data_IF_983773506493
#
_entry.id   IF_983773506493
#
_cell.length_a   1.000
_cell.length_b   1.000
_cell.length_c   1.000
_cell.angle_alpha   90.00
_cell.angle_beta   90.00
_cell.angle_gamma   90.00
#
_symmetry.space_group_name_H-M   'P 1'
#
loop_
_entity.id
_entity.type
_entity.pdbx_description
1 polymer ?
#
# COMPACT_ATOMS: atom_id res chain seq x y z
N UNK A 1 -74.47 18.22 -5.04
CA UNK A 1 -74.04 19.25 -3.54
C UNK A 1 -72.74 18.64 -3.15
N UNK A 2 -71.59 18.54 -3.42
CA UNK A 2 -70.04 18.12 -3.22
C UNK A 2 -69.56 19.00 -2.07
N UNK A 3 -68.86 19.37 -0.69
CA UNK A 3 -68.39 20.10 -0.11
C UNK A 3 -67.59 20.87 -0.59
N UNK A 4 -67.13 21.83 -0.59
CA UNK A 4 -65.60 22.54 -0.60
C UNK A 4 -64.29 21.73 0.35
N UNK A 5 -63.11 21.75 -0.70
CA UNK A 5 -61.90 21.44 0.11
C UNK A 5 -61.25 22.66 -0.09
N UNK A 6 -60.55 22.40 1.48
CA UNK A 6 -60.17 24.08 1.88
C UNK A 6 -58.73 23.75 0.89
N UNK A 7 -58.41 25.01 0.34
CA UNK A 7 -57.42 25.61 0.13
C UNK A 7 -56.15 25.83 0.74
N UNK A 8 -55.01 24.72 0.64
CA UNK A 8 -53.73 24.78 0.70
C UNK A 8 -52.84 25.90 0.93
N UNK A 9 -52.14 26.65 1.89
CA UNK A 9 -51.39 27.45 2.52
C UNK A 9 -50.40 27.14 1.73
N UNK A 10 -50.18 29.04 0.96
CA UNK A 10 -48.55 28.57 -0.17
C UNK A 10 -47.69 28.70 0.97
N UNK A 11 -46.80 27.44 0.80
CA UNK A 11 -45.44 26.99 1.46
C UNK A 11 -44.17 27.94 0.20
N UNK A 12 -44.51 28.97 0.00
CA UNK A 12 -43.63 29.86 -0.39
C UNK A 12 -43.04 30.92 0.60
N UNK A 13 -42.67 31.24 1.52
CA UNK A 13 -41.69 31.38 2.74
C UNK A 13 -40.91 30.34 2.95
N UNK A 14 -41.28 28.80 3.23
CA UNK A 14 -40.19 27.90 3.71
C UNK A 14 -39.24 27.71 2.52
N UNK A 15 -39.55 27.86 1.31
CA UNK A 15 -39.12 27.64 -0.04
C UNK A 15 -37.74 28.86 -0.25
N UNK A 16 -38.06 30.00 0.02
CA UNK A 16 -37.74 30.96 0.00
C UNK A 16 -36.46 30.94 1.10
N UNK A 17 -36.70 30.89 2.30
CA UNK A 17 -35.72 30.52 3.25
C UNK A 17 -34.76 29.44 3.04
N UNK A 18 -34.87 28.47 2.87
CA UNK A 18 -34.33 27.12 2.05
C UNK A 18 -32.98 27.50 1.27
N UNK A 19 -33.70 28.29 0.28
CA UNK A 19 -32.98 29.04 -1.23
C UNK A 19 -32.26 29.99 -0.51
N UNK A 20 -32.50 30.58 0.44
CA UNK A 20 -31.17 31.72 1.19
C UNK A 20 -30.67 31.15 2.00
N UNK A 21 -30.72 30.15 2.44
CA UNK A 21 -29.53 29.26 3.32
C UNK A 21 -28.72 28.66 2.59
N UNK A 22 -29.03 28.13 1.22
CA UNK A 22 -28.04 27.87 0.11
C UNK A 22 -27.32 28.51 -0.06
N UNK A 23 -27.65 29.52 -1.00
CA UNK A 23 -27.01 30.76 -1.13
C UNK A 23 -25.64 31.39 -0.04
N UNK A 24 -26.32 31.12 1.13
CA UNK A 24 -25.66 31.77 2.05
C UNK A 24 -24.49 30.73 2.12
N UNK A 25 -24.79 29.64 2.77
CA UNK A 25 -23.13 28.46 2.80
C UNK A 25 -22.58 28.56 1.43
N UNK A 26 -23.17 28.81 0.00
CA UNK A 26 -22.21 28.80 -1.35
C UNK A 26 -21.83 30.07 -1.43
N UNK A 27 -21.91 31.08 -0.51
CA UNK A 27 -21.44 32.65 -0.17
C UNK A 27 -20.22 32.32 0.22
N UNK A 28 -20.61 31.54 1.36
CA UNK A 28 -19.48 31.64 2.62
C UNK A 28 -18.63 30.25 2.58
N UNK A 29 -18.92 29.65 1.56
CA UNK A 29 -17.66 28.69 1.40
C UNK A 29 -16.99 29.27 -0.22
N UNK A 30 -17.70 30.63 -0.90
CA UNK A 30 -16.71 30.40 -2.16
C UNK A 30 -15.35 31.31 -1.89
N UNK A 31 -15.42 32.07 -0.65
CA UNK A 31 -14.03 32.28 -0.51
C UNK A 31 -12.92 31.45 -0.30
N UNK A 32 -13.22 29.87 -0.04
CA UNK A 32 -12.31 28.97 0.25
C UNK A 32 -11.88 28.48 -1.33
N UNK A 33 -12.56 28.58 -2.49
CA UNK A 33 -12.39 28.58 -3.64
C UNK A 33 -11.46 29.73 -4.26
N UNK A 34 -11.40 30.58 -4.15
CA UNK A 34 -10.38 31.92 -4.86
C UNK A 34 -9.29 31.91 -3.83
N UNK A 35 -9.13 31.56 -2.91
CA UNK A 35 -8.13 31.15 -1.60
C UNK A 35 -7.37 29.77 -1.90
N UNK A 36 -6.68 29.39 -3.31
CA UNK A 36 -5.83 28.34 -3.53
C UNK A 36 -4.65 28.78 -2.91
N UNK A 37 -3.83 28.29 -2.04
CA UNK A 37 -2.71 28.11 -2.46
C UNK A 37 -1.95 28.16 -3.30
N UNK A 38 -0.89 28.83 -4.05
CA UNK A 38 -0.45 28.25 -4.96
C UNK A 38 0.26 26.87 -5.15
N UNK A 39 -0.84 26.38 -6.39
CA UNK A 39 -0.37 24.44 -6.08
C UNK A 39 0.99 23.91 -6.34
N UNK A 40 0.88 23.70 -5.13
CA UNK A 40 2.61 22.72 -5.14
C UNK A 40 3.15 22.09 -6.63
N UNK A 41 4.14 21.99 -6.82
CA UNK A 41 4.24 21.36 -8.40
C UNK A 41 4.81 19.55 -7.66
N UNK A 42 4.77 18.44 -8.43
CA UNK A 42 5.00 17.57 -8.16
C UNK A 42 6.86 17.56 -8.25
N UNK A 43 7.44 18.34 -8.47
CA UNK A 43 8.54 18.38 -8.68
C UNK A 43 9.15 19.27 -7.16
N UNK A 44 8.67 19.64 -6.41
CA UNK A 44 8.95 20.14 -5.29
C UNK A 44 9.15 19.54 -4.54
N UNK A 45 10.31 19.54 -3.62
CA UNK A 45 11.15 18.97 -2.96
C UNK A 45 10.30 18.67 -1.33
N UNK A 46 9.75 17.71 -0.96
CA UNK A 46 9.71 17.03 0.03
C UNK A 46 10.32 17.39 1.43
N UNK A 47 9.92 18.32 2.48
CA UNK A 47 10.65 18.25 3.51
C UNK A 47 10.27 16.98 4.52
N UNK A 48 10.47 15.91 4.74
CA UNK A 48 9.94 14.73 5.33
C UNK A 48 9.97 15.20 7.09
N UNK A 49 9.57 15.33 8.21
CA UNK A 49 9.83 15.06 9.57
C UNK A 49 9.48 13.97 10.11
N UNK A 50 10.47 13.18 10.62
CA UNK A 50 10.23 11.63 11.51
C UNK A 50 9.92 12.07 12.88
N UNK A 51 8.80 11.94 13.28
CA UNK A 51 8.67 12.10 14.68
C UNK A 51 8.54 10.72 15.22
N UNK A 52 9.29 9.95 16.56
CA UNK A 52 9.26 8.97 17.35
C UNK A 52 7.44 8.82 17.91
N UNK A 53 7.32 7.56 18.12
CA UNK A 53 6.38 7.25 18.59
C UNK A 53 6.29 6.08 19.52
N UNK A 54 5.37 6.05 20.77
CA UNK A 54 5.10 5.06 21.00
C UNK A 54 4.32 3.84 20.86
N UNK A 55 5.02 2.84 20.87
CA UNK A 55 4.48 1.40 20.22
C UNK A 55 3.12 1.69 21.38
N UNK A 56 1.97 2.40 21.10
CA UNK A 56 1.00 1.76 21.88
C UNK A 56 -0.38 0.79 21.07
N UNK A 57 -0.51 -0.41 21.73
CA UNK A 57 -1.40 -1.24 21.17
C UNK A 57 -0.88 -2.59 21.63
N UNK A 58 -1.36 -3.77 21.09
CA UNK A 58 -1.56 -5.17 21.64
C UNK A 58 -0.66 -5.82 20.01
N UNK A 59 0.22 -6.41 19.84
CA UNK A 59 0.58 -7.05 18.73
C UNK A 59 0.16 -8.63 19.22
N UNK A 60 -0.69 -9.25 18.64
CA UNK A 60 -0.96 -10.34 18.94
C UNK A 60 -0.29 -11.52 18.13
N UNK A 61 0.32 -13.02 18.18
CA UNK A 61 0.78 -13.67 17.57
C UNK A 61 2.60 -13.74 18.25
N UNK A 62 3.45 -14.38 17.48
CA UNK A 62 4.75 -14.44 17.29
C UNK A 62 5.85 -13.91 16.63
N UNK A 63 5.34 -12.63 16.02
CA UNK A 63 6.25 -11.57 16.10
C UNK A 63 6.92 -10.65 17.47
N UNK A 64 5.95 -10.68 18.37
CA UNK A 64 5.73 -10.09 19.39
C UNK A 64 5.59 -8.65 18.92
N UNK A 65 5.30 -7.24 20.21
CA UNK A 65 5.30 -6.10 20.04
C UNK A 65 6.84 -5.17 18.63
N UNK A 66 6.24 -4.24 18.50
CA UNK A 66 7.14 -3.81 17.49
C UNK A 66 8.47 -2.87 18.44
N UNK A 67 9.60 -2.75 18.12
CA UNK A 67 10.50 -1.98 18.93
C UNK A 67 11.07 -0.81 18.25
N UNK A 68 9.96 -0.42 17.31
CA UNK A 68 9.97 1.14 16.49
C UNK A 68 9.30 1.67 15.96
N UNK A 69 8.66 2.67 16.36
CA UNK A 69 7.68 3.41 15.53
C UNK A 69 7.85 4.61 15.57
N UNK A 70 7.49 5.05 13.77
CA UNK A 70 8.08 7.03 13.90
C UNK A 70 6.59 6.86 12.84
N UNK A 71 6.76 8.48 12.81
CA UNK A 71 5.33 8.84 12.28
C UNK A 71 5.85 9.85 11.52
N UNK A 72 5.82 10.00 9.29
CA UNK A 72 6.36 10.78 9.00
C UNK A 72 5.49 11.76 8.35
N UNK A 73 5.97 13.07 8.11
CA UNK A 73 4.74 14.12 7.99
C UNK A 73 5.61 15.13 6.93
N UNK A 74 5.13 15.94 6.05
CA UNK A 74 5.34 16.71 5.02
C UNK A 74 4.58 17.49 5.00
N UNK A 75 4.60 19.30 4.64
CA UNK A 75 3.88 20.04 3.86
C UNK A 75 4.18 19.62 2.20
N UNK A 76 4.34 18.96 1.51
CA UNK A 76 4.60 18.58 0.42
C UNK A 76 2.67 17.84 -0.41
N UNK A 77 2.47 18.38 -0.80
CA UNK A 77 0.61 17.89 -0.86
C UNK A 77 0.37 17.01 -1.89
N UNK A 78 1.91 15.75 -1.76
CA UNK A 78 1.87 14.52 -2.55
C UNK A 78 1.86 13.52 -1.65
N UNK A 79 2.93 14.01 -0.71
CA UNK A 79 3.51 12.95 -0.08
C UNK A 79 2.32 12.64 1.02
N UNK A 80 2.77 11.11 1.34
CA UNK A 80 1.74 10.58 2.30
C UNK A 80 1.34 9.04 1.12
N UNK A 81 -0.16 8.16 0.90
CA UNK A 81 -0.36 7.30 0.11
C UNK A 81 0.46 6.20 -0.25
N UNK A 82 1.34 5.75 0.71
CA UNK A 82 2.19 4.54 0.81
C UNK A 82 1.84 3.52 0.42
N UNK A 83 1.91 2.89 -0.34
CA UNK A 83 0.96 0.71 -0.61
C UNK A 83 1.99 0.22 -0.85
N UNK A 84 3.35 0.34 -1.01
CA UNK A 84 4.68 -0.50 -0.99
C UNK A 84 5.90 -0.44 -0.40
N UNK A 85 6.63 -1.57 0.33
CA UNK A 85 7.88 -1.32 0.64
C UNK A 85 9.05 -2.15 0.11
N UNK A 86 9.97 -2.01 0.00
CA UNK A 86 11.17 -2.67 -0.59
C UNK A 86 12.34 -2.89 0.51
N UNK A 87 13.39 -3.81 1.05
CA UNK A 87 14.72 -3.41 0.95
C UNK A 87 15.72 -2.79 -0.28
N UNK A 88 16.14 -1.60 0.47
CA UNK A 88 17.18 -0.57 -0.29
C UNK A 88 18.53 -1.44 -0.42
N UNK A 89 19.41 -0.82 -1.36
CA UNK A 89 21.05 -0.91 -1.10
C UNK A 89 21.42 -0.56 0.69
N UNK A 90 21.87 -1.84 1.60
CA UNK A 90 22.46 -2.12 2.35
C UNK A 90 21.18 -1.69 3.74
N UNK A 91 21.45 -1.36 5.10
CA UNK A 91 20.96 -0.66 6.00
C UNK A 91 19.93 0.23 5.16
N UNK A 92 18.41 0.03 3.94
CA UNK A 92 17.78 1.07 3.72
C UNK A 92 16.31 0.69 3.70
N UNK A 93 15.37 1.22 3.47
CA UNK A 93 14.11 1.08 2.53
C UNK A 93 13.92 1.86 1.53
N UNK A 94 13.43 1.49 -0.06
CA UNK A 94 12.53 2.25 -0.75
C UNK A 94 10.89 1.95 -0.44
N UNK A 95 10.17 2.90 -0.18
CA UNK A 95 8.60 3.31 -0.32
C UNK A 95 8.02 3.60 -1.57
N UNK A 96 7.11 3.33 -2.11
CA UNK A 96 6.23 3.32 -2.96
C UNK A 96 4.81 4.19 -2.51
N UNK A 97 4.34 5.02 -3.17
CA UNK A 97 2.91 5.43 -2.78
C UNK A 97 1.72 5.34 -3.88
N UNK A 98 0.69 5.19 -4.08
CA UNK A 98 -0.41 5.54 -5.04
C UNK A 98 -0.29 6.52 -5.78
N UNK A 99 0.51 7.60 -5.44
CA UNK A 99 0.58 9.16 -6.42
C UNK A 99 1.67 8.86 -7.12
N UNK A 100 2.58 7.15 -7.21
CA UNK A 100 3.13 7.08 -8.13
C UNK A 100 4.85 8.10 -7.79
N UNK A 101 4.98 8.18 -6.67
CA UNK A 101 5.78 8.54 -6.13
C UNK A 101 6.99 7.34 -5.12
N UNK A 102 8.70 7.30 -5.10
CA UNK A 102 9.09 6.88 -4.78
C UNK A 102 10.03 7.25 -3.78
N UNK A 103 9.94 6.93 -2.41
CA UNK A 103 11.42 7.29 -1.12
C UNK A 103 12.15 6.83 -0.76
N UNK A 104 13.29 6.99 -0.60
CA UNK A 104 14.26 6.29 -0.32
C UNK A 104 14.83 6.63 1.49
N UNK A 105 14.83 5.48 2.38
CA UNK A 105 14.85 5.63 3.64
C UNK A 105 16.15 5.18 4.11
N UNK A 106 17.11 6.38 4.78
CA UNK A 106 18.38 4.81 5.42
C UNK A 106 18.00 4.92 6.97
N UNK A 107 18.38 3.47 7.17
CA UNK A 107 18.39 2.95 8.24
C UNK A 107 19.76 2.82 9.42
N UNK A 108 20.88 3.20 8.79
CA UNK A 108 21.81 2.91 9.42
C UNK A 108 22.46 3.83 10.49
N UNK A 109 21.30 4.59 11.07
CA UNK A 109 21.18 4.96 12.52
C UNK A 109 20.25 4.73 13.57
N UNK A 110 19.94 4.91 14.38
CA UNK A 110 19.15 4.57 15.21
C UNK A 110 17.48 4.50 15.09
N UNK A 111 17.31 5.86 14.29
CA UNK A 111 16.13 6.15 13.64
C UNK A 111 16.08 5.92 12.04
N UNK A 112 15.21 5.83 11.50
CA UNK A 112 15.24 6.26 10.19
C UNK A 112 15.04 7.72 9.16
N UNK A 113 15.88 7.76 8.32
CA UNK A 113 16.05 9.36 7.69
C UNK A 113 15.75 9.43 6.52
N UNK A 114 14.42 9.85 6.11
CA UNK A 114 14.26 9.73 4.75
C UNK A 114 15.30 10.46 3.58
N UNK A 115 15.56 9.79 2.84
CA UNK A 115 17.00 10.53 2.22
C UNK A 115 16.62 12.14 1.47
N UNK A 116 17.38 13.12 1.58
CA UNK A 116 17.33 14.23 0.73
C UNK A 116 16.96 14.31 -0.27
N UNK A 117 15.83 14.84 -0.82
CA UNK A 117 15.80 14.88 -2.01
C UNK A 117 15.39 13.39 -3.44
N UNK A 118 15.38 12.50 -2.39
CA UNK A 118 14.90 10.71 -3.12
C UNK A 118 13.15 10.94 -3.27
N UNK A 119 12.68 11.96 -2.46
CA UNK A 119 11.06 11.72 -3.06
C UNK A 119 10.62 12.32 -4.53
N UNK A 120 10.48 11.52 -5.18
CA UNK A 120 10.70 11.41 -6.61
C UNK A 120 9.96 10.82 -7.64
N UNK A 121 9.19 11.68 -8.45
CA UNK A 121 7.58 10.94 -9.43
C UNK A 121 8.34 10.16 -10.16
N UNK A 122 7.89 8.72 -9.94
CA UNK A 122 8.11 7.72 -11.21
C UNK A 122 6.71 7.31 -11.89
N UNK A 123 5.72 8.01 -11.86
CA UNK A 123 4.37 7.61 -12.62
C UNK A 123 4.66 8.20 -14.03
N UNK A 124 3.38 7.58 -14.65
CA UNK A 124 3.77 8.50 -16.05
C UNK A 124 2.00 9.27 -15.94
N UNK A 125 2.81 11.10 -16.94
CA UNK A 125 1.71 11.97 -16.92
C UNK A 125 1.69 12.39 -18.52
N UNK A 126 0.81 12.20 -19.08
CA UNK A 126 0.27 13.22 -20.32
C UNK A 126 0.26 13.94 -20.61
N UNK A 127 0.53 15.46 -20.32
CA UNK A 127 -0.08 16.33 -20.28
C UNK A 127 -1.57 16.82 -19.37
N UNK A 128 -1.82 15.83 -18.43
CA UNK A 128 -3.35 15.25 -18.02
C UNK A 128 -4.51 14.77 -18.88
N UNK A 129 -4.15 13.67 -19.47
CA UNK A 129 -4.83 13.25 -20.43
C UNK A 129 -4.92 11.68 -20.30
N UNK A 130 -3.64 11.00 -19.61
CA UNK A 130 -3.51 10.31 -19.10
C UNK A 130 -2.78 10.15 -18.09
N UNK A 131 -2.55 9.51 -16.71
CA UNK A 131 -1.83 9.06 -15.62
C UNK A 131 -1.87 7.82 -15.07
N UNK A 132 -0.68 7.26 -14.60
CA UNK A 132 -0.31 6.11 -14.31
C UNK A 132 0.58 6.10 -12.97
N UNK A 133 -0.24 6.25 -11.74
CA UNK A 133 0.23 6.95 -10.27
C UNK A 133 -0.04 5.74 -9.08
N UNK A 134 -1.01 5.12 -9.49
CA UNK A 134 -1.88 4.28 -8.67
C UNK A 134 -0.67 2.68 -7.81
N UNK A 135 0.23 2.80 -7.76
CA UNK A 135 1.74 2.64 -7.36
C UNK A 135 1.13 1.43 -6.38
N UNK A 136 0.86 0.00 -6.18
CA UNK A 136 0.41 -0.37 -5.27
C UNK A 136 1.33 -2.06 -4.69
N UNK A 137 2.61 -2.08 -5.69
CA UNK A 137 3.54 -3.24 -5.15
C UNK A 137 5.00 -2.81 -5.80
N UNK A 138 5.94 -3.23 -4.88
CA UNK A 138 7.37 -2.58 -5.48
C UNK A 138 7.74 -4.26 -5.18
N UNK A 139 9.12 -4.83 -6.21
CA UNK A 139 9.56 -6.16 -6.22
C UNK A 139 11.37 -4.83 -6.63
N UNK A 140 12.67 -5.50 -6.05
CA UNK A 140 13.72 -5.58 -6.31
C UNK A 140 14.31 -6.23 -6.18
N UNK A 141 15.62 -6.24 -7.81
CA UNK A 141 16.39 -7.56 -7.49
C UNK A 141 17.84 -6.46 -6.55
N UNK A 142 18.56 -7.07 -6.00
CA UNK A 142 19.25 -6.65 -4.70
C UNK A 142 20.54 -6.68 -5.63
N UNK A 143 21.14 -7.28 -6.61
CA UNK A 143 21.91 -7.70 -7.55
C UNK A 143 22.35 -6.51 -7.97
N UNK A 144 21.26 -6.33 -9.43
CA UNK A 144 21.52 -5.13 -10.28
C UNK A 144 21.18 -4.05 -10.13
N UNK A 145 19.91 -3.92 -8.79
CA UNK A 145 18.97 -2.51 -8.39
C UNK A 145 18.09 -1.95 -8.84
N UNK A 146 17.61 -3.26 -10.18
CA UNK A 146 16.66 -2.76 -10.60
C UNK A 146 15.17 -3.12 -10.07
N UNK A 147 14.52 -2.08 -9.99
CA UNK A 147 13.32 -1.81 -9.33
C UNK A 147 11.88 -2.28 -10.17
N UNK A 148 10.42 -2.78 -10.00
CA UNK A 148 9.69 -3.09 -10.68
C UNK A 148 8.58 -2.33 -9.83
N UNK A 149 7.33 -1.91 -10.13
CA UNK A 149 6.72 -1.60 -9.67
C UNK A 149 5.44 -2.16 -10.42
N UNK A 150 4.21 -2.45 -9.38
CA UNK A 150 2.85 -2.62 -10.50
C UNK A 150 1.72 -1.53 -10.03
N UNK A 151 1.10 -1.38 -11.28
CA UNK A 151 0.01 -0.09 -11.26
C UNK A 151 -1.34 -0.80 -10.80
N UNK A 152 -2.54 -0.72 -9.83
CA UNK A 152 -3.68 -1.25 -10.37
C UNK A 152 -4.68 -0.72 -10.93
N UNK A 153 -4.77 0.42 -11.26
CA UNK A 153 -5.53 1.06 -11.90
C UNK A 153 -5.53 0.31 -13.48
N UNK A 154 -4.26 0.10 -14.28
CA UNK A 154 -4.63 -0.03 -15.55
C UNK A 154 -3.62 -1.50 -15.45
N UNK A 155 -3.67 -2.35 -14.39
CA UNK A 155 -2.74 -3.33 -14.41
C UNK A 155 -1.57 -3.63 -15.24
N UNK A 156 -0.80 -2.55 -14.93
CA UNK A 156 0.79 -2.50 -15.49
C UNK A 156 2.01 -2.58 -14.64
N UNK A 157 3.08 -3.25 -14.92
CA UNK A 157 4.47 -3.45 -14.12
C UNK A 157 5.15 -2.67 -15.22
N UNK A 158 5.59 -1.25 -14.71
CA UNK A 158 6.78 -0.50 -14.65
C UNK A 158 8.04 -1.25 -13.99
N UNK A 159 9.07 -1.21 -14.97
CA UNK A 159 10.68 -1.73 -14.95
C UNK A 159 11.53 -0.55 -14.97
N UNK A 160 12.69 -0.28 -13.80
CA UNK A 160 13.20 1.09 -13.47
C UNK A 160 14.60 -0.02 -13.55
N UNK A 161 15.88 0.01 -14.57
CA UNK A 161 17.15 -0.37 -14.43
C UNK A 161 17.56 0.73 -13.54
N UNK A 162 18.27 0.51 -13.03
CA UNK A 162 19.47 1.60 -12.02
C UNK A 162 20.18 2.33 -12.35
N UNK A 163 20.38 2.23 -13.84
CA UNK A 163 21.27 3.14 -15.22
C UNK A 163 20.33 4.41 -15.58
N UNK A 164 18.96 4.19 -15.17
CA UNK A 164 18.16 4.53 -15.43
C UNK A 164 17.30 4.36 -16.06
N UNK A 165 16.16 5.26 -16.99
CA UNK A 165 15.18 4.89 -17.92
C UNK A 165 13.90 4.13 -17.57
N UNK A 166 13.22 3.72 -18.25
CA UNK A 166 11.95 2.75 -17.60
C UNK A 166 11.04 2.08 -19.16
N UNK A 167 10.86 0.51 -18.43
CA UNK A 167 10.03 -0.10 -19.46
C UNK A 167 8.58 -0.19 -19.00
N UNK A 168 7.34 -0.25 -19.64
CA UNK A 168 5.91 -0.40 -19.37
C UNK A 168 5.93 -1.95 -20.17
N UNK A 169 4.82 -2.57 -19.06
CA UNK A 169 4.59 -3.77 -19.60
C UNK A 169 2.97 -3.84 -18.95
N UNK A 170 2.23 -4.79 -19.68
CA UNK A 170 0.40 -5.06 -19.96
C UNK A 170 0.53 -6.43 -19.43
N UNK A 171 1.23 -7.48 -18.49
CA UNK A 171 1.47 -8.44 -18.59
C UNK A 171 -0.07 -9.49 -19.08
N UNK A 172 -0.09 -10.29 -19.94
CA UNK A 172 -1.67 -10.46 -20.54
C UNK A 172 -2.72 -11.33 -19.43
N UNK A 173 -1.23 -11.85 -18.52
CA UNK A 173 -2.56 -12.99 -17.00
C UNK A 173 -2.82 -11.94 -16.39
N UNK A 174 -2.70 -10.68 -16.04
CA UNK A 174 -3.36 -9.55 -15.10
C UNK A 174 -4.26 -9.01 -15.75
N UNK A 175 -4.18 -8.83 -16.78
CA UNK A 175 -4.69 -8.03 -17.74
C UNK A 175 -6.35 -7.75 -17.39
N UNK A 176 -7.06 -8.99 -16.74
CA UNK A 176 -8.25 -8.94 -16.76
C UNK A 176 -8.35 -8.97 -14.96
N UNK A 177 -7.63 -8.69 -13.68
CA UNK A 177 -8.07 -8.18 -12.91
C UNK A 177 -8.43 -6.72 -12.37
N UNK A 178 -9.41 -7.09 -11.37
CA UNK A 178 -10.11 -5.59 -11.27
C UNK A 178 -9.23 -4.15 -10.84
N UNK A 179 -10.02 -3.44 -11.60
CA UNK A 179 -9.09 -2.06 -11.84
C UNK A 179 -9.25 -1.39 -10.68
N UNK A 180 -9.99 -2.32 -9.49
CA UNK A 180 -9.68 -1.83 -7.98
C UNK A 180 -9.51 -2.79 -6.91
N UNK A 181 -9.26 -3.71 -7.45
CA UNK A 181 -8.58 -4.41 -6.53
C UNK A 181 -7.17 -5.65 -7.22
N UNK A 182 -6.30 -4.54 -7.57
CA UNK A 182 -5.62 -4.92 -9.22
C UNK A 182 -4.19 -6.19 -8.50
N UNK A 183 -3.14 -5.73 -9.06
CA UNK A 183 -1.87 -6.89 -8.46
C UNK A 183 -1.45 -5.65 -7.20
N UNK A 184 -1.89 -5.80 -5.97
CA UNK A 184 -1.54 -5.34 -4.90
C UNK A 184 -0.50 -6.13 -3.91
N UNK A 185 0.03 -7.05 -4.34
CA UNK A 185 1.23 -7.80 -3.74
C UNK A 185 2.22 -8.43 -4.92
N UNK A 186 3.22 -8.06 -4.85
CA UNK A 186 4.54 -8.63 -5.75
C UNK A 186 5.78 -8.20 -5.31
N UNK A 187 6.69 -9.57 -5.61
CA UNK A 187 7.58 -10.21 -4.74
C UNK A 187 8.52 -11.18 -5.54
N UNK A 188 10.15 -10.36 -5.80
CA UNK A 188 10.47 -10.57 -6.48
C UNK A 188 11.85 -11.82 -5.35
N UNK A 189 11.07 -13.38 -5.88
CA UNK A 189 11.79 -14.47 -5.00
C UNK A 189 13.36 -14.43 -5.29
N UNK A 190 14.30 -14.93 -4.36
CA UNK A 190 15.95 -15.21 -4.71
C UNK A 190 16.47 -15.87 -5.57
N UNK A 191 15.89 -17.16 -6.08
CA UNK A 191 15.34 -17.55 -7.26
C UNK A 191 15.34 -16.88 -8.47
N UNK A 192 14.58 -15.77 -8.13
CA UNK A 192 14.41 -14.96 -9.71
C UNK A 192 13.03 -15.07 -10.41
N UNK A 193 12.26 -15.69 -9.63
CA UNK A 193 10.59 -15.75 -9.72
C UNK A 193 9.96 -14.57 -9.37
N UNK A 194 8.68 -14.24 -9.54
CA UNK A 194 7.85 -13.12 -9.15
C UNK A 194 6.64 -13.90 -9.01
N UNK A 195 6.53 -13.57 -6.96
CA UNK A 195 4.95 -13.90 -6.72
C UNK A 195 4.47 -12.73 -6.98
N UNK A 196 2.84 -13.02 -7.51
CA UNK A 196 2.10 -11.90 -7.53
C UNK A 196 0.92 -12.35 -7.21
N UNK A 197 0.23 -11.62 -6.26
CA UNK A 197 -1.24 -11.74 -5.48
C UNK A 197 -2.28 -10.28 -5.78
N UNK A 198 -3.56 -10.97 -6.17
CA UNK A 198 -4.40 -9.87 -6.66
C UNK A 198 -4.71 -9.19 -5.10
N UNK A 199 -5.36 -7.83 -4.61
CA UNK A 199 -6.17 -7.98 -3.71
C UNK A 199 -7.84 -8.42 -3.35
N UNK A 200 -8.26 -8.60 -4.79
CA UNK A 200 -9.87 -8.72 -5.32
C UNK A 200 -10.00 -10.47 -4.50
N UNK A 201 -11.21 -10.48 -3.60
CA UNK A 201 -11.58 -12.01 -3.43
C UNK A 201 -12.35 -12.39 -4.57
N UNK A 202 -12.34 -13.86 -4.74
CA UNK A 202 -12.86 -14.66 -5.89
C UNK A 202 -14.32 -15.79 -5.14
N UNK A 203 -15.03 -15.29 -6.27
CA UNK A 203 -16.45 -16.19 -6.03
C UNK A 203 -17.10 -16.32 -4.66
N UNK A 204 -16.87 -15.13 -4.38
CA UNK A 204 -17.61 -14.58 -2.58
C UNK A 204 -16.92 -14.91 -1.49
N UNK A 205 -15.77 -15.55 -1.76
CA UNK A 205 -14.94 -16.64 -0.51
C UNK A 205 -13.49 -15.19 0.05
N UNK A 206 -13.91 -14.59 0.69
CA UNK A 206 -12.81 -13.75 1.83
C UNK A 206 -11.63 -14.39 2.12
N UNK A 207 -11.00 -14.96 1.40
CA UNK A 207 -10.13 -15.62 1.51
C UNK A 207 -9.32 -15.90 0.61
N UNK A 208 -9.95 -16.22 -0.65
CA UNK A 208 -9.30 -16.67 -1.80
C UNK A 208 -9.09 -15.67 -2.88
N UNK A 209 -7.57 -15.30 -3.03
CA UNK A 209 -7.04 -14.41 -4.46
C UNK A 209 -6.52 -14.69 -5.19
N UNK A 210 -6.89 -14.27 -5.94
CA UNK A 210 -5.81 -14.45 -7.73
C UNK A 210 -4.70 -14.52 -7.02
N UNK A 211 -3.89 -16.02 -8.00
CA UNK A 211 -2.23 -15.44 -7.66
C UNK A 211 -1.47 -15.73 -9.06
N UNK A 212 -0.34 -15.38 -9.18
CA UNK A 212 0.65 -15.71 -10.47
C UNK A 212 1.95 -15.97 -10.04
N UNK A 213 2.88 -17.22 -10.34
CA UNK A 213 4.11 -17.25 -9.83
C UNK A 213 4.66 -17.49 -11.59
N UNK A 214 5.54 -15.98 -11.71
CA UNK A 214 6.30 -16.25 -13.06
C UNK A 214 7.50 -16.72 -12.71
N UNK A 215 8.26 -17.32 -13.53
CA UNK A 215 9.69 -18.03 -13.81
C UNK A 215 10.50 -16.76 -13.73
N UNK A 216 10.55 -15.54 -14.35
CA UNK A 216 11.32 -14.15 -14.12
C UNK A 216 10.43 -12.92 -14.18
N UNK A 217 10.97 -12.31 -14.62
CA UNK A 217 10.14 -10.73 -15.04
C UNK A 217 9.14 -10.96 -15.50
N UNK A 218 8.08 -10.30 -14.93
CA UNK A 218 6.24 -10.25 -16.01
C UNK A 218 6.63 -9.45 -16.66
N UNK A 219 7.91 -8.38 -17.14
CA UNK A 219 7.03 -7.98 -18.22
C UNK A 219 8.24 -8.01 -19.40
N UNK A 220 9.28 -9.21 -19.28
CA UNK A 220 9.32 -10.12 -20.22
C UNK A 220 8.74 -11.28 -20.79
N UNK A 221 8.47 -11.48 -22.76
CA UNK A 221 8.17 -12.53 -23.04
C UNK A 221 8.47 -14.10 -22.89
N UNK A 222 7.87 -15.06 -22.87
CA UNK A 222 9.00 -16.30 -22.84
C UNK A 222 8.54 -17.39 -22.51
N UNK A 223 7.66 -17.37 -20.92
CA UNK A 223 6.78 -18.62 -20.37
C UNK A 223 5.85 -17.78 -19.50
N UNK A 224 4.41 -18.71 -19.58
CA UNK A 224 3.38 -18.15 -18.61
C UNK A 224 3.25 -18.34 -17.36
N UNK A 225 3.04 -17.64 -16.75
CA UNK A 225 2.95 -17.92 -14.98
C UNK A 225 2.42 -19.27 -14.87
N UNK A 226 2.76 -19.56 -13.80
CA UNK A 226 2.01 -20.80 -13.07
C UNK A 226 1.04 -20.22 -12.00
N UNK A 227 -0.78 -20.31 -12.48
CA UNK A 227 -1.59 -19.58 -11.75
C UNK A 227 -1.84 -20.44 -10.66
N UNK A 228 -2.21 -20.12 -9.68
CA UNK A 228 -2.79 -20.86 -8.29
C UNK A 228 -3.89 -19.83 -7.38
N UNK A 229 -4.09 -20.19 -6.21
CA UNK A 229 -4.77 -19.26 -5.23
C UNK A 229 -4.65 -18.61 -3.98
N UNK A 230 -3.81 -17.89 -3.45
CA UNK A 230 -3.52 -17.84 -2.06
C UNK A 230 -4.57 -17.80 -1.10
N UNK A 231 -4.24 -18.45 -0.92
CA UNK A 231 -5.66 -18.82 0.75
C UNK A 231 -4.86 -18.37 2.17
N UNK A 232 -5.78 -17.09 1.89
CA UNK A 232 -5.33 -15.95 3.42
C UNK A 232 -6.30 -16.32 4.71
N UNK A 233 -5.75 -15.47 5.66
CA UNK A 233 -7.01 -15.74 6.38
C UNK A 233 -8.77 -15.00 6.29
N UNK A 234 -9.76 -15.36 6.70
CA UNK A 234 -10.76 -14.79 6.88
C UNK A 234 -10.78 -13.48 7.22
N UNK A 235 -11.89 -12.52 5.83
CA UNK A 235 -11.68 -10.68 6.10
C UNK A 235 -10.43 -10.08 5.83
N UNK A 236 -8.85 -10.93 5.38
CA UNK A 236 -8.01 -9.76 5.38
C UNK A 236 -7.83 -10.29 3.99
N UNK A 237 -7.50 -9.38 3.36
CA UNK A 237 -6.84 -9.01 1.85
C UNK A 237 -5.13 -8.93 2.01
N UNK A 238 -4.42 -9.39 0.98
CA UNK A 238 -2.99 -9.30 0.82
C UNK A 238 -2.79 -8.00 0.12
N UNK A 239 -1.89 -7.21 0.70
CA UNK A 239 -1.35 -6.01 0.05
C UNK A 239 0.36 -5.52 0.23
N UNK A 240 0.79 -6.60 0.74
CA UNK A 240 2.36 -6.30 -0.04
C UNK A 240 2.91 -8.02 0.65
N UNK A 241 4.39 -8.13 0.10
CA UNK A 241 4.73 -9.13 0.37
C UNK A 241 6.76 -9.06 0.50
N UNK A 242 7.01 -9.62 1.37
CA UNK A 242 8.84 -9.75 1.48
C UNK A 242 9.11 -11.25 2.05
N UNK A 243 10.21 -11.86 0.88
CA UNK A 243 11.32 -12.90 1.32
C UNK A 243 11.93 -12.69 2.59
N UNK A 244 11.53 -14.32 3.24
CA UNK A 244 13.08 -13.94 4.06
C UNK A 244 13.95 -14.74 4.06
N UNK A 245 15.32 -14.62 4.39
CA UNK A 245 16.40 -15.71 4.14
C UNK A 245 16.14 -17.21 4.01
N UNK A 246 15.43 -17.89 4.58
CA UNK A 246 15.19 -19.35 4.65
C UNK A 246 14.36 -19.68 2.95
N UNK A 247 13.78 -18.25 2.54
CA UNK A 247 12.82 -18.85 1.74
C UNK A 247 11.47 -18.71 1.76
N UNK A 248 11.01 -18.49 3.11
CA UNK A 248 9.30 -18.19 3.28
C UNK A 248 9.02 -16.86 2.76
N UNK A 249 7.99 -16.23 2.41
CA UNK A 249 7.64 -15.01 2.37
C UNK A 249 7.00 -14.63 3.47
N UNK A 250 6.69 -13.52 3.94
CA UNK A 250 6.10 -12.26 5.00
C UNK A 250 5.09 -12.24 4.05
N UNK A 251 3.69 -11.74 4.32
CA UNK A 251 2.64 -11.56 3.44
C UNK A 251 1.59 -10.64 4.54
N UNK A 252 1.81 -9.54 3.98
CA UNK A 252 1.16 -8.41 4.83
C UNK A 252 -0.26 -8.14 4.23
N UNK A 253 -1.06 -8.15 5.08
CA UNK A 253 -2.93 -8.37 4.84
C UNK A 253 -3.21 -7.01 5.90
N UNK A 254 -4.50 -6.60 4.90
CA UNK A 254 -5.02 -5.63 5.79
C UNK A 254 -6.50 -6.05 5.87
N UNK A 255 -7.75 -5.25 6.55
CA UNK A 255 -8.72 -5.57 6.74
C UNK A 255 -9.09 -4.16 6.91
N UNK A 256 -10.27 -3.77 6.38
CA UNK A 256 -11.09 -2.24 6.86
C UNK A 256 -12.78 -2.93 6.78
N UNK A 257 -13.02 -2.60 8.07
CA UNK A 257 -14.34 -2.16 8.82
C UNK A 257 -15.10 -1.37 8.67
N UNK A 258 -15.46 -0.53 7.14
CA UNK A 258 -16.43 0.75 6.72
C UNK A 258 -17.45 1.15 7.65
N UNK A 259 -17.19 1.38 9.19
CA UNK A 259 -17.93 1.87 9.92
C UNK A 259 -17.47 3.30 9.51
N UNK A 260 -18.34 4.24 10.41
CA UNK A 260 -18.19 5.85 10.74
C UNK A 260 -17.39 5.88 12.08
N UNK A 261 -16.21 6.10 12.33
CA UNK A 261 -15.27 6.32 11.58
C UNK A 261 -14.91 4.59 10.93
N UNK A 262 -14.42 4.50 10.17
CA UNK A 262 -13.81 3.26 9.01
C UNK A 262 -12.70 2.64 10.30
N UNK A 263 -12.57 1.53 10.50
CA UNK A 263 -11.21 0.90 11.67
C UNK A 263 -10.66 -0.13 11.09
N UNK A 264 -9.47 -0.07 11.24
CA UNK A 264 -8.53 -0.76 10.61
C UNK A 264 -7.82 -1.92 11.14
N UNK A 265 -7.05 -2.79 10.45
CA UNK A 265 -6.19 -3.72 11.19
C UNK A 265 -5.11 -4.72 10.13
N UNK A 266 -4.54 -4.76 10.36
CA UNK A 266 -2.91 -5.30 9.70
C UNK A 266 -2.83 -6.96 10.42
N UNK A 267 -2.65 -7.67 9.65
CA UNK A 267 -2.00 -9.07 9.72
C UNK A 267 -0.85 -9.14 9.59
N UNK A 268 0.07 -10.19 9.78
CA UNK A 268 0.95 -10.44 8.57
C UNK A 268 1.17 -12.24 8.52
N UNK A 269 1.00 -12.49 7.27
CA UNK A 269 0.64 -13.97 7.66
C UNK A 269 2.28 -14.64 6.82
N UNK A 270 2.99 -16.14 6.95
CA UNK A 270 3.77 -16.44 6.58
C UNK A 270 3.32 -18.01 5.45
N UNK A 271 4.34 -17.87 4.39
CA UNK A 271 3.80 -19.14 3.57
C UNK A 271 4.97 -19.45 3.18
N UNK A 272 5.33 -20.72 2.61
CA UNK A 272 6.54 -21.17 2.04
C UNK A 272 6.26 -21.66 0.25
N UNK A 273 6.41 -20.60 -0.72
CA UNK A 273 6.38 -20.35 -1.85
C UNK A 273 6.60 -22.04 -2.81
N UNK A 274 7.48 -22.64 -1.85
CA UNK A 274 7.78 -24.31 -2.69
C UNK A 274 6.58 -25.03 -2.52
N UNK A 275 5.55 -24.79 -1.21
CA UNK A 275 4.20 -25.25 -1.42
C UNK A 275 3.42 -24.83 -2.57
N UNK A 276 3.64 -24.26 -3.65
CA UNK A 276 2.96 -23.35 -4.55
C UNK A 276 2.95 -24.89 -5.44
N UNK A 277 1.28 -24.90 -6.14
CA UNK A 277 1.49 -25.76 -7.20
C UNK A 277 -0.03 -25.14 -8.06
N UNK A 278 0.36 -25.84 -9.14
CA UNK A 278 -0.81 -25.00 -10.24
C UNK A 278 -1.81 -25.20 -9.55
N UNK A 279 -3.15 -24.12 -9.79
CA UNK A 279 -4.44 -24.58 -9.17
C UNK A 279 -4.53 -25.05 -8.22
N UNK A 280 -3.89 -25.06 -7.09
CA UNK A 280 -3.92 -25.54 -5.38
C UNK A 280 -4.23 -24.02 -5.03
N UNK A 281 -4.47 -23.98 -3.79
CA UNK A 281 -4.73 -23.19 -2.47
C UNK A 281 -3.22 -23.55 -2.29
N UNK A 282 -2.83 -22.06 -2.21
CA UNK A 282 -1.37 -21.68 -1.19
C UNK A 282 -1.41 -21.29 0.23
N UNK A 283 -1.88 -21.77 1.14
CA UNK A 283 -2.43 -21.21 2.49
C UNK A 283 -1.38 -20.74 3.39
N UNK A 284 -1.81 -19.39 3.83
CA UNK A 284 -0.77 -18.54 4.68
C UNK A 284 -1.15 -19.13 6.10
N UNK A 285 -0.32 -18.80 7.06
CA UNK A 285 -0.30 -19.11 8.47
C UNK A 285 0.14 -17.40 9.63
N UNK A 286 -1.64 -17.26 9.76
CA UNK A 286 -0.54 -15.98 10.83
C UNK A 286 -0.14 -15.71 11.64
N UNK A 287 1.41 -14.89 11.96
CA UNK A 287 2.49 -14.56 12.34
C UNK A 287 2.53 -13.67 13.33
N UNK A 288 1.22 -12.44 13.10
CA UNK A 288 1.19 -11.46 13.73
C UNK A 288 -0.52 -10.66 13.54
N UNK A 289 -0.97 -10.30 14.52
CA UNK A 289 -1.88 -9.07 14.56
C UNK A 289 -2.34 -7.95 15.10
N UNK A 290 -2.23 -7.04 14.26
CA UNK A 290 -2.12 -5.48 14.93
C UNK A 290 -3.68 -4.82 14.77
N UNK A 291 -4.52 -4.54 15.63
CA UNK A 291 -5.75 -4.46 16.06
C UNK A 291 -6.29 -3.19 16.63
N UNK A 292 -5.24 -2.56 17.46
CA UNK A 292 -5.42 -1.18 18.45
C UNK A 292 -4.46 -0.42 18.43
N UNK A 293 -4.83 0.46 19.05
CA UNK A 293 -4.15 1.58 19.31
C UNK A 293 -3.12 2.52 18.02
N UNK A 294 -2.12 2.73 18.02
CA UNK A 294 -1.04 3.06 17.05
C UNK A 294 -0.47 2.38 15.58
N UNK A 295 -0.86 1.06 16.18
CA UNK A 295 -1.10 -0.63 14.86
C UNK A 295 -2.22 -0.48 14.24
N UNK A 296 -3.14 -0.07 14.87
CA UNK A 296 -4.95 0.07 13.98
C UNK A 296 -4.62 1.17 12.80
N UNK A 297 -3.82 0.85 11.96
CA UNK A 297 -3.39 2.15 10.74
C UNK A 297 -3.48 1.17 9.17
N UNK A 298 -3.81 1.94 8.45
CA UNK A 298 -3.49 0.90 6.93
C UNK A 298 -2.43 0.73 6.32
N UNK A 299 -1.54 -0.28 7.05
CA UNK A 299 -0.12 -0.95 6.44
C UNK A 299 -0.80 -1.79 5.01
N UNK A 300 0.13 -0.80 4.05
CA UNK A 300 0.37 -1.49 2.59
C UNK A 300 1.62 -1.76 2.64
N UNK A 301 2.91 -1.88 3.19
CA UNK A 301 3.91 -2.38 2.26
C UNK A 301 4.63 -2.93 3.93
N UNK A 302 5.46 -3.51 3.33
CA UNK A 302 6.22 -4.72 4.03
C UNK A 302 7.58 -5.14 3.49
N UNK A 303 8.93 -4.48 4.27
CA UNK A 303 10.39 -5.14 4.33
C UNK A 303 10.65 -6.23 4.97
N UNK A 304 11.46 -7.09 4.58
CA UNK A 304 12.62 -7.69 5.85
C UNK A 304 13.97 -6.84 5.38
N UNK A 305 14.44 -6.12 6.16
CA UNK A 305 15.78 -5.87 6.56
C UNK A 305 16.74 -6.66 7.07
N UNK A 306 17.91 -7.75 6.47
CA UNK A 306 18.88 -8.11 7.10
C UNK A 306 19.42 -8.02 8.31
N UNK A 307 20.23 -8.18 9.24
CA UNK A 307 20.99 -7.72 9.76
C UNK A 307 22.20 -8.46 9.79
N UNK A 308 23.47 -7.18 9.83
CA UNK A 308 24.24 -7.62 9.36
C UNK A 308 25.22 -8.56 9.58
N UNK A 309 25.42 -9.06 11.20
CA UNK A 309 25.60 -10.31 11.80
C UNK A 309 25.29 -10.95 11.52
N UNK A 310 23.75 -11.28 11.08
CA UNK A 310 23.19 -13.32 10.86
C UNK A 310 21.92 -12.75 9.92
N UNK A 311 22.37 -12.92 8.38
CA UNK A 311 21.09 -12.39 7.37
C UNK A 311 19.91 -13.21 7.95
N UNK A 312 20.10 -14.12 8.86
CA UNK A 312 18.66 -15.03 9.54
C UNK A 312 17.67 -14.24 10.57
N UNK A 313 18.55 -12.50 10.91
CA UNK A 313 17.64 -12.31 11.67
C UNK A 313 18.15 -10.51 11.19
N UNK A 314 17.35 -10.01 11.87
CA UNK A 314 16.93 -8.43 10.99
C UNK A 314 15.64 -7.76 11.68
N UNK A 315 15.32 -6.80 10.74
CA UNK A 315 13.79 -6.58 10.80
C UNK A 315 13.02 -6.64 9.94
N UNK A 316 11.46 -6.33 10.45
CA UNK A 316 10.42 -6.79 9.44
C UNK A 316 9.94 -5.28 9.62
N UNK A 317 9.94 -4.32 8.59
CA UNK A 317 9.52 -3.19 8.81
C UNK A 317 8.27 -3.00 7.65
N UNK A 318 7.13 -2.41 8.26
CA UNK A 318 5.94 -2.04 7.98
C UNK A 318 5.67 -0.51 7.88
N UNK A 319 5.25 -0.15 6.21
CA UNK A 319 4.76 1.50 6.54
C UNK A 319 3.06 1.58 6.51
N UNK A 320 2.16 2.60 6.54
CA UNK A 320 1.00 2.49 6.23
C UNK A 320 0.61 3.99 5.44
N UNK A 321 -0.36 3.34 4.86
CA UNK A 321 -1.10 4.50 3.49
C UNK A 321 -1.93 5.50 4.75
N UNK A 322 -1.71 6.72 4.61
CA UNK A 322 -2.53 7.81 5.36
C UNK A 322 -3.95 8.15 4.60
N UNK A 323 -4.48 7.47 3.44
CA UNK A 323 -5.86 7.75 2.25
C UNK A 323 -5.46 9.27 2.59
N UNK A 324 -4.94 10.32 2.68
CA UNK A 324 -4.91 11.98 2.71
C UNK A 324 -6.19 12.39 4.25
N UNK A 325 -6.20 11.26 5.02
CA UNK A 325 -7.31 11.27 6.08
C UNK A 325 -6.62 12.06 6.63
N UNK A 326 -7.47 13.04 7.34
CA UNK A 326 -7.17 13.45 9.04
C UNK A 326 -6.84 12.46 9.77
N UNK A 327 -7.55 11.09 9.85
CA UNK A 327 -7.53 10.40 10.83
C UNK A 327 -6.60 9.18 10.74
N UNK A 328 -5.64 9.01 9.85
CA UNK A 328 -4.65 8.11 9.40
C UNK A 328 -3.01 8.69 9.30
N UNK A 329 -2.18 8.12 9.47
CA UNK A 329 -1.23 8.72 9.54
C UNK A 329 -0.12 7.43 8.71
N UNK A 330 0.73 8.57 7.92
CA UNK A 330 2.29 7.88 7.40
C UNK A 330 2.72 7.41 8.57
N UNK A 331 3.01 5.91 8.99
CA UNK A 331 3.76 5.48 9.94
C UNK A 331 4.50 4.09 9.46
N UNK A 332 5.85 4.33 9.83
CA UNK A 332 6.96 3.21 9.44
C UNK A 332 7.38 2.64 10.89
N UNK A 333 6.82 1.44 11.10
CA UNK A 333 6.65 0.35 12.25
C UNK A 333 8.18 -0.66 11.96
N UNK A 334 8.81 -1.07 12.97
CA UNK A 334 9.70 -1.62 13.08
C UNK A 334 9.62 -3.26 13.77
N UNK A 335 9.81 -4.56 13.30
CA UNK A 335 9.44 -5.50 14.24
C UNK A 335 10.94 -6.12 14.45
N UNK A 336 11.67 -6.89 15.35
CA UNK A 336 12.50 -7.74 15.30
C UNK A 336 12.02 -8.70 14.92
N UNK A 337 13.30 -9.15 14.28
CA UNK A 337 12.97 -10.58 13.27
C UNK A 337 13.99 -11.71 14.54
N UNK A 338 14.21 -12.50 15.13
CA UNK A 338 15.02 -13.59 16.12
C UNK A 338 15.28 -14.68 15.04
N UNK A 339 14.36 -15.12 14.02
CA UNK A 339 14.47 -16.14 13.02
C UNK A 339 13.95 -17.30 13.76
N UNK A 340 13.17 -17.35 14.64
CA UNK A 340 12.87 -18.59 15.03
C UNK A 340 11.36 -18.84 15.01
N UNK A 341 10.02 -18.38 14.29
CA UNK A 341 9.52 -18.45 13.87
C UNK A 341 8.91 -19.76 13.15
N UNK A 342 8.77 -20.87 14.23
CA UNK A 342 8.23 -22.37 13.88
C UNK A 342 7.96 -22.35 11.97
N UNK A 343 8.20 -23.53 11.71
CA UNK A 343 7.72 -24.11 10.17
C UNK A 343 5.75 -23.82 10.49
#
# INVERSE_FOLDING_TARGET
MIPDAPRARRTGHVRALRLFGIAVVALALAPGTFLRAPGQLRSDPAQIAVTPRIAQGKVAGELGQPDGVWELTSPQGFFGGFSALVAGEGPALIAGSDRGFLLDIDLAGEAPRPVLASFRFVGISTRGRKEFVDLEALARDPVTGTLWAAFEHDNLVMRFPRQGGRSVHAPPDIADWSANSGPETMERLADGRFLMIAEGNIGGDRRLHDALLYPGDPGESGTPPLAFRFLGPANFNPVDATQLPDGRVLILLRQVDYRIPARFSAAIAIADPRRIRAGAAWEARLVAQMQDGILAENFEGIAYVPSVADPRKGSVWLISDDNFSIFQRTLLVRFAWDGSIAP
#
